data_IF_562579999493
#
_entry.id   IF_562579999493
#
_cell.length_a   1.000
_cell.length_b   1.000
_cell.length_c   1.000
_cell.angle_alpha   90.00
_cell.angle_beta   90.00
_cell.angle_gamma   90.00
#
_symmetry.space_group_name_H-M   'P 1'
#
loop_
_entity.id
_entity.type
_entity.pdbx_description
1 polymer ?
#
# COMPACT_ATOMS: atom_id res chain seq x y z
N UNK A 1 -14.33 16.51 -11.81
CA UNK A 1 -15.83 15.01 -11.39
C UNK A 1 -14.77 14.39 -12.21
N UNK A 2 -14.97 12.60 -11.70
CA UNK A 2 -14.14 11.95 -12.01
C UNK A 2 -14.76 11.33 -13.44
N UNK A 3 -13.75 10.84 -14.04
CA UNK A 3 -13.51 10.51 -15.78
C UNK A 3 -14.67 9.32 -15.89
N UNK A 4 -15.28 8.50 -14.87
CA UNK A 4 -15.96 7.37 -15.18
C UNK A 4 -17.41 7.58 -14.66
N UNK A 5 -17.69 9.06 -13.99
CA UNK A 5 -19.22 9.37 -13.81
C UNK A 5 -19.12 10.50 -14.83
N UNK A 6 -17.97 11.47 -15.24
CA UNK A 6 -18.28 12.08 -16.62
C UNK A 6 -19.02 11.20 -17.73
N UNK A 7 -17.94 10.00 -18.45
CA UNK A 7 -18.29 9.47 -19.44
C UNK A 7 -19.80 8.88 -19.45
N UNK A 8 -20.57 8.42 -17.64
CA UNK A 8 -21.75 7.97 -17.83
C UNK A 8 -22.67 8.60 -17.92
N UNK A 9 -22.36 10.22 -17.09
CA UNK A 9 -23.24 11.18 -17.70
C UNK A 9 -23.49 11.32 -18.77
N UNK A 10 -22.53 11.63 -20.23
CA UNK A 10 -22.09 11.84 -21.25
C UNK A 10 -23.19 10.25 -22.32
N UNK A 11 -22.83 9.21 -21.54
CA UNK A 11 -23.67 7.95 -22.25
C UNK A 11 -25.46 8.04 -21.98
N UNK A 12 -25.34 8.43 -21.02
CA UNK A 12 -27.10 8.51 -20.05
C UNK A 12 -27.76 9.78 -21.24
N UNK A 13 -26.72 11.11 -21.20
CA UNK A 13 -27.87 12.07 -21.55
C UNK A 13 -28.07 12.01 -23.00
N UNK A 14 -27.77 11.01 -23.53
CA UNK A 14 -27.59 10.83 -25.30
C UNK A 14 -26.85 11.68 -26.19
N UNK A 15 -26.01 12.63 -25.49
CA UNK A 15 -24.88 13.45 -25.93
C UNK A 15 -23.72 13.17 -27.08
N UNK A 16 -23.42 11.55 -26.68
CA UNK A 16 -22.62 11.03 -27.14
C UNK A 16 -22.71 9.46 -27.10
N UNK A 17 -22.81 8.72 -28.13
CA UNK A 17 -22.90 7.46 -27.84
C UNK A 17 -21.24 6.88 -27.86
N UNK A 18 -21.11 5.88 -26.32
CA UNK A 18 -19.56 5.76 -26.06
C UNK A 18 -19.82 4.39 -26.82
N UNK A 19 -18.81 4.50 -27.79
CA UNK A 19 -18.03 2.88 -28.16
C UNK A 19 -17.16 2.68 -27.31
N UNK A 20 -17.54 1.19 -27.58
CA UNK A 20 -15.93 -0.04 -26.86
C UNK A 20 -15.09 0.22 -26.85
N UNK A 21 -14.40 0.89 -27.79
CA UNK A 21 -13.25 1.37 -28.18
C UNK A 21 -13.23 2.38 -27.46
N UNK A 22 -13.50 3.38 -27.54
CA UNK A 22 -13.82 4.51 -26.47
C UNK A 22 -13.51 4.63 -25.47
N UNK A 23 -14.29 3.17 -24.89
CA UNK A 23 -14.22 2.84 -23.10
C UNK A 23 -12.85 2.08 -22.77
N UNK A 24 -12.45 1.57 -24.14
CA UNK A 24 -11.18 0.41 -23.65
C UNK A 24 -9.80 1.76 -23.98
N UNK A 25 -10.39 3.11 -24.23
CA UNK A 25 -8.94 3.82 -24.98
C UNK A 25 -9.18 4.37 -23.59
N UNK A 26 -10.04 4.68 -23.00
CA UNK A 26 -9.91 5.91 -21.32
C UNK A 26 -9.96 5.11 -20.24
N UNK A 27 -10.05 3.73 -20.08
CA UNK A 27 -9.89 2.59 -19.03
C UNK A 27 -8.56 2.13 -19.19
N UNK A 28 -7.90 2.12 -20.31
CA UNK A 28 -6.38 1.57 -20.31
C UNK A 28 -5.49 2.11 -19.10
N UNK A 29 -5.07 3.68 -18.24
CA UNK A 29 -4.26 3.75 -17.25
C UNK A 29 -4.57 3.08 -16.35
N UNK A 30 -5.98 2.91 -16.41
CA UNK A 30 -7.00 2.21 -14.41
C UNK A 30 -6.14 0.89 -14.75
N UNK A 31 -6.62 0.28 -15.97
CA UNK A 31 -5.93 -1.13 -16.03
C UNK A 31 -4.34 -1.06 -15.93
N UNK A 32 -3.75 -0.52 -16.53
CA UNK A 32 -1.65 -0.16 -16.33
C UNK A 32 -2.06 -0.42 -14.42
N UNK A 33 -2.58 0.63 -13.66
CA UNK A 33 -2.27 0.92 -12.42
C UNK A 33 -2.59 -0.08 -11.75
N UNK A 34 -4.08 -1.04 -11.74
CA UNK A 34 -4.79 -2.18 -10.98
C UNK A 34 -3.78 -3.41 -11.38
N UNK A 35 -3.13 -3.59 -12.87
CA UNK A 35 -2.44 -4.90 -12.56
C UNK A 35 -1.10 -4.46 -12.49
N UNK A 36 -0.70 -3.25 -12.03
CA UNK A 36 0.64 -3.49 -11.01
C UNK A 36 0.55 -3.49 -9.07
N UNK A 37 -0.70 -2.85 -8.92
CA UNK A 37 -1.45 -3.02 -7.56
C UNK A 37 -1.87 -4.48 -7.20
N UNK A 38 -2.41 -5.09 -8.12
CA UNK A 38 -2.76 -6.93 -8.45
C UNK A 38 -1.38 -7.17 -7.91
N UNK A 39 -0.31 -7.25 -8.16
CA UNK A 39 0.74 -7.62 -8.41
C UNK A 39 1.24 -7.80 -6.51
N UNK A 40 1.32 -6.36 -6.53
CA UNK A 40 1.94 -5.78 -5.31
C UNK A 40 1.00 -6.38 -3.95
N UNK A 41 -0.38 -6.33 -4.30
CA UNK A 41 -1.19 -7.07 -3.03
C UNK A 41 -0.92 -8.98 -2.86
N UNK A 42 -0.40 -9.35 -4.71
CA UNK A 42 -0.29 -10.84 -4.62
C UNK A 42 0.51 -11.32 -3.89
N UNK A 43 1.84 -10.35 -3.97
CA UNK A 43 3.18 -10.54 -3.32
C UNK A 43 3.00 -10.28 -1.70
N UNK A 44 2.56 -9.22 -1.42
CA UNK A 44 1.94 -9.33 -0.31
C UNK A 44 1.45 -10.65 0.83
N UNK A 45 0.34 -10.73 0.20
CA UNK A 45 -0.60 -12.17 0.81
C UNK A 45 0.58 -13.15 0.41
N UNK A 46 1.15 -13.52 -0.11
CA UNK A 46 1.42 -14.89 -1.04
C UNK A 46 2.90 -14.93 0.33
N UNK A 47 3.91 -13.67 0.35
CA UNK A 47 5.30 -14.11 1.30
C UNK A 47 4.62 -13.51 3.10
N UNK A 48 3.43 -13.62 3.11
CA UNK A 48 2.78 -13.42 4.15
C UNK A 48 3.67 -11.76 4.93
N UNK A 49 3.67 -10.47 4.27
CA UNK A 49 4.51 -9.89 5.04
C UNK A 49 3.46 -8.90 5.18
N UNK A 50 4.27 -8.21 6.58
CA UNK A 50 4.14 -6.95 7.54
C UNK A 50 4.74 -6.25 7.76
N UNK A 51 3.94 -5.22 8.29
CA UNK A 51 4.41 -3.87 8.83
C UNK A 51 5.76 -3.42 7.73
N UNK A 52 6.89 -3.13 8.25
CA UNK A 52 7.93 -2.45 7.58
C UNK A 52 8.44 -2.99 6.01
N UNK A 53 8.30 -4.56 6.18
CA UNK A 53 8.04 -5.20 5.06
C UNK A 53 7.55 -4.53 4.04
N UNK A 54 6.03 -4.33 4.04
CA UNK A 54 5.23 -3.97 3.00
C UNK A 54 5.59 -2.65 2.49
N UNK A 55 6.12 -2.06 3.71
CA UNK A 55 6.63 -0.59 3.45
C UNK A 55 8.03 -0.37 2.31
N UNK A 56 9.08 -1.79 2.74
CA UNK A 56 10.40 -1.75 2.00
C UNK A 56 9.87 -2.27 0.34
N UNK A 57 8.95 -3.56 0.53
CA UNK A 57 8.22 -3.75 -1.10
C UNK A 57 7.66 -2.80 -1.63
N UNK A 58 7.07 -1.72 -0.99
CA UNK A 58 6.43 -0.28 -2.04
C UNK A 58 7.98 0.25 -2.85
N UNK A 59 8.49 0.70 -1.70
CA UNK A 59 9.75 1.36 -2.09
C UNK A 59 10.28 1.16 -3.20
N UNK A 60 10.49 -0.56 -3.45
CA UNK A 60 11.50 -1.02 -4.16
C UNK A 60 10.51 -0.95 -5.50
N UNK A 61 9.13 -1.35 -5.67
CA UNK A 61 8.47 -1.03 -6.45
C UNK A 61 7.97 0.18 -7.46
N UNK A 62 8.27 1.17 -6.34
CA UNK A 62 7.97 2.81 -6.87
C UNK A 62 9.60 2.86 -7.40
N UNK A 63 11.18 2.11 -7.26
CA UNK A 63 12.28 2.43 -8.02
C UNK A 63 12.17 2.18 -9.21
N UNK A 64 11.49 0.78 -9.53
CA UNK A 64 10.86 -0.32 -10.45
C UNK A 64 10.28 0.97 -11.35
N UNK A 65 9.21 1.36 -11.06
CA UNK A 65 8.17 2.16 -11.63
C UNK A 65 8.10 3.29 -12.97
N UNK A 66 8.35 2.30 -14.19
CA UNK A 66 8.31 3.12 -15.12
C UNK A 66 7.47 4.20 -15.71
N UNK A 67 6.46 4.10 -15.30
CA UNK A 67 4.97 4.46 -15.74
C UNK A 67 5.05 5.95 -14.54
N UNK A 68 4.67 6.79 -14.63
CA UNK A 68 4.89 7.94 -13.72
C UNK A 68 3.41 7.99 -12.99
N UNK A 69 2.58 7.44 -13.85
CA UNK A 69 0.77 7.64 -13.26
C UNK A 69 0.41 6.80 -12.22
N UNK A 70 1.28 5.31 -12.19
CA UNK A 70 1.52 4.46 -11.53
C UNK A 70 2.43 4.36 -9.95
N UNK A 71 3.38 5.13 -10.65
CA UNK A 71 4.27 6.04 -9.46
C UNK A 71 4.34 6.28 -8.29
N UNK A 72 3.17 7.39 -9.12
CA UNK A 72 2.42 8.63 -8.22
C UNK A 72 1.41 7.74 -7.35
N UNK A 73 1.09 6.96 -7.85
CA UNK A 73 -0.44 6.15 -7.47
C UNK A 73 0.45 5.33 -5.90
N UNK A 74 1.36 4.64 -6.76
CA UNK A 74 2.13 4.14 -5.32
C UNK A 74 2.67 4.79 -4.25
N UNK A 75 3.15 5.69 -4.49
CA UNK A 75 3.90 6.73 -3.69
C UNK A 75 2.81 7.39 -3.08
N UNK A 76 1.73 7.45 -3.27
CA UNK A 76 0.30 7.55 -2.14
C UNK A 76 -0.13 6.41 -1.26
N UNK A 77 0.01 5.45 -1.87
CA UNK A 77 0.46 4.21 -0.76
C UNK A 77 1.38 3.86 0.17
N UNK A 78 2.48 4.10 -0.13
CA UNK A 78 3.87 4.84 0.27
C UNK A 78 3.57 5.48 1.47
N UNK A 79 3.14 6.73 1.37
CA UNK A 79 3.03 7.95 1.97
C UNK A 79 2.04 7.26 3.36
N UNK A 80 0.66 6.69 2.91
CA UNK A 80 -0.22 6.49 4.12
C UNK A 80 -0.02 5.06 4.59
N UNK A 81 0.97 4.46 4.36
CA UNK A 81 1.54 3.33 5.20
C UNK A 81 2.56 4.29 6.11
N UNK A 82 3.86 5.15 5.37
CA UNK A 82 4.17 5.68 6.28
C UNK A 82 3.99 6.72 7.30
N UNK A 83 3.03 7.13 6.96
CA UNK A 83 2.39 8.41 8.78
C UNK A 83 2.26 7.72 9.74
N UNK A 84 1.23 5.97 9.60
CA UNK A 84 1.32 5.35 10.61
C UNK A 84 2.66 4.85 11.33
N UNK A 85 3.69 4.33 10.77
CA UNK A 85 4.64 3.95 10.98
C UNK A 85 5.41 4.75 11.44
N UNK A 86 5.62 6.15 11.01
CA UNK A 86 6.44 7.49 11.78
C UNK A 86 5.79 7.86 13.23
N UNK A 87 4.35 7.39 13.12
CA UNK A 87 3.82 8.00 14.22
C UNK A 87 4.42 6.77 15.48
N UNK A 88 4.63 5.56 15.02
CA UNK A 88 5.28 4.63 15.98
C UNK A 88 6.46 4.98 16.36
N UNK A 89 7.78 4.93 15.07
CA UNK A 89 8.36 6.12 15.61
C UNK A 89 8.88 6.86 16.25
N UNK A 90 7.96 7.93 16.20
CA UNK A 90 8.04 9.43 17.15
C UNK A 90 7.81 9.12 18.08
N UNK A 91 6.86 7.69 19.20
CA UNK A 91 6.41 7.81 20.23
C UNK A 91 7.56 6.84 21.02
N UNK A 92 8.36 6.01 19.57
CA UNK A 92 9.47 5.24 20.35
C UNK A 92 10.48 6.44 20.86
N UNK A 93 10.96 7.50 19.94
CA UNK A 93 12.24 7.84 19.82
C UNK A 93 11.72 9.19 21.38
N UNK A 94 10.91 10.01 21.44
CA UNK A 94 10.54 10.55 22.02
C UNK A 94 10.28 10.57 23.55
N UNK A 95 9.15 9.03 23.97
CA UNK A 95 8.83 8.95 24.87
C UNK A 95 9.57 7.15 25.43
N UNK A 96 9.86 6.73 24.42
CA UNK A 96 10.67 5.14 24.98
C UNK A 96 9.12 4.70 25.11
N UNK A 97 8.30 4.86 24.24
CA UNK A 97 7.19 3.65 24.12
C UNK A 97 6.85 3.56 23.00
N UNK A 98 6.28 1.98 23.02
CA UNK A 98 5.85 1.80 21.72
C UNK A 98 4.27 0.97 21.82
N UNK A 99 3.40 1.59 20.99
CA UNK A 99 1.97 0.98 21.38
C UNK A 99 1.76 0.78 19.97
N UNK A 100 2.10 -0.19 19.44
CA UNK A 100 2.05 -1.43 18.91
C UNK A 100 1.43 -3.13 19.10
N UNK A 101 0.53 -2.69 18.47
CA UNK A 101 -0.53 -3.95 19.29
C UNK A 101 -0.32 -5.15 18.01
N UNK A 102 -0.17 -4.76 17.14
CA UNK A 102 -0.05 -5.92 15.35
C UNK A 102 1.78 -6.33 15.25
N UNK A 103 2.30 -5.71 16.37
CA UNK A 103 3.93 -6.44 15.84
C UNK A 103 4.61 -5.78 14.71
N UNK A 104 3.86 -4.83 13.85
CA UNK A 104 4.32 -4.00 12.82
C UNK A 104 5.42 -3.68 12.71
N UNK A 105 5.80 -2.66 13.86
CA UNK A 105 7.31 -2.34 14.20
C UNK A 105 8.66 -2.52 14.42
N UNK A 106 9.61 -2.31 13.94
CA UNK A 106 10.92 -3.07 14.00
C UNK A 106 11.32 -3.16 15.34
N UNK A 107 10.71 -2.56 16.26
CA UNK A 107 11.15 -2.87 17.79
C UNK A 107 9.79 -3.50 18.63
N UNK A 108 10.18 -4.16 19.37
CA UNK A 108 9.23 -5.17 20.01
C UNK A 108 9.41 -5.00 21.59
N UNK A 109 8.09 -4.93 22.19
CA UNK A 109 8.21 -4.47 23.32
C UNK A 109 7.89 -5.82 24.09
N UNK A 110 8.17 -6.66 24.44
CA UNK A 110 8.27 -8.56 24.98
C UNK A 110 7.58 -8.13 26.02
N UNK A 111 8.08 -7.35 27.32
CA UNK A 111 7.43 -7.64 28.17
C UNK A 111 5.85 -6.61 28.08
N UNK A 112 5.49 -5.92 27.33
CA UNK A 112 4.16 -4.67 27.39
C UNK A 112 3.56 -5.90 26.31
N UNK A 113 3.84 -6.49 24.94
CA UNK A 113 2.87 -7.12 24.43
C UNK A 113 2.44 -8.55 25.36
N UNK A 114 3.95 -9.21 25.37
CA UNK A 114 2.89 -11.01 26.16
C UNK A 114 2.94 -11.79 25.00
N UNK A 115 3.18 -11.31 23.72
CA UNK A 115 2.70 -11.90 22.98
C UNK A 115 3.68 -13.26 22.28
N UNK A 116 4.88 -12.84 22.71
CA UNK A 116 6.20 -13.83 22.87
C UNK A 116 6.99 -13.97 23.33
N UNK A 117 7.63 -14.79 23.91
CA UNK A 117 8.79 -14.80 25.03
C UNK A 117 10.17 -14.39 24.09
N UNK A 118 11.38 -14.61 24.60
CA UNK A 118 12.70 -13.91 23.83
C UNK A 118 13.25 -15.17 23.56
N UNK A 119 12.87 -16.40 24.07
CA UNK A 119 13.21 -17.56 23.50
C UNK A 119 12.39 -18.16 22.46
N UNK A 120 11.45 -17.48 22.04
CA UNK A 120 10.28 -17.82 20.70
C UNK A 120 11.10 -16.87 19.13
N UNK A 121 12.04 -16.21 19.67
CA UNK A 121 12.46 -15.27 18.64
C UNK A 121 14.02 -15.32 18.28
N UNK A 122 14.31 -15.43 19.26
CA UNK A 122 16.17 -15.95 19.78
C UNK A 122 16.30 -17.30 20.21
N UNK A 123 16.74 -18.35 19.00
CA UNK A 123 17.13 -19.63 19.18
C UNK A 123 18.09 -19.61 20.60
N UNK A 124 17.53 -20.30 21.95
CA UNK A 124 18.75 -20.37 22.95
C UNK A 124 20.00 -21.08 22.03
N UNK A 125 20.70 -20.45 22.66
CA UNK A 125 22.24 -20.69 22.12
C UNK A 125 22.69 -22.84 23.39
#
# INVERSE_FOLDING_TARGET
MPLLVKLELENRSDQKSLTLAEVATYMRPYIQITKQLNVLLSTIIKEELVGGEVLSLLAEQIRKCVSPTTRDMLQKFELAGLEQYFELLFWWIRYGKIQDYCHDFMIWDLKTSKMFAKSDIIPDD
#
